data_IF_731088099506
#
_entry.id   IF_731088099506
#
_cell.length_a   1.000
_cell.length_b   1.000
_cell.length_c   1.000
_cell.angle_alpha   90.00
_cell.angle_beta   90.00
_cell.angle_gamma   90.00
#
_symmetry.space_group_name_H-M   'P 1'
#
loop_
_entity.id
_entity.type
_entity.pdbx_description
1 polymer ?
#
# COMPACT_ATOMS: atom_id res chain seq x y z
N UNK A 1 -12.16 -18.91 36.27
CA UNK A 1 -12.91 -17.89 35.72
C UNK A 1 -12.53 -16.59 35.43
N UNK A 2 -11.16 -16.32 34.25
CA UNK A 2 -10.43 -15.74 34.41
C UNK A 2 -9.74 -15.04 33.30
N UNK A 3 -9.55 -16.34 32.39
CA UNK A 3 -8.63 -17.14 31.04
C UNK A 3 -9.31 -16.80 29.90
N UNK A 4 -10.62 -16.91 29.66
CA UNK A 4 -11.29 -16.97 28.46
C UNK A 4 -11.87 -15.53 28.29
N UNK A 5 -11.51 -14.86 28.84
CA UNK A 5 -12.17 -13.37 28.65
C UNK A 5 -11.64 -12.62 27.50
N UNK A 6 -9.66 -13.17 26.96
CA UNK A 6 -8.94 -12.49 26.27
C UNK A 6 -8.83 -11.83 24.64
N UNK A 7 -9.68 -12.84 23.97
CA UNK A 7 -10.13 -12.56 23.02
C UNK A 7 -11.63 -12.98 22.10
N UNK A 8 -12.03 -12.62 22.60
CA UNK A 8 -13.78 -12.12 21.60
C UNK A 8 -13.50 -10.73 21.40
N UNK A 9 -11.89 -10.22 20.51
CA UNK A 9 -12.09 -8.89 20.07
C UNK A 9 -13.03 -8.99 18.15
N UNK A 10 -12.96 -10.34 18.12
CA UNK A 10 -13.82 -10.09 16.70
C UNK A 10 -15.07 -10.62 16.99
N UNK A 11 -16.26 -9.75 16.55
CA UNK A 11 -17.50 -9.57 16.49
C UNK A 11 -17.55 -10.73 15.20
N UNK A 12 -19.18 -11.19 14.94
CA UNK A 12 -20.04 -11.55 13.35
C UNK A 12 -19.33 -10.79 12.50
N UNK A 13 -19.16 -9.67 12.31
CA UNK A 13 -18.55 -8.43 11.44
C UNK A 13 -16.79 -8.80 10.99
N UNK A 14 -15.94 -9.93 11.61
CA UNK A 14 -14.59 -9.97 10.71
C UNK A 14 -14.08 -9.72 9.53
N UNK A 15 -15.18 -10.23 9.10
CA UNK A 15 -15.14 -10.43 7.43
C UNK A 15 -15.48 -8.74 7.30
N UNK A 16 -16.33 -8.13 7.70
CA UNK A 16 -16.94 -6.78 7.27
C UNK A 16 -15.35 -5.86 8.20
N UNK A 17 -15.01 -6.16 8.68
CA UNK A 17 -13.73 -4.90 8.90
C UNK A 17 -12.34 -5.59 8.30
N UNK A 18 -12.07 -6.89 8.31
CA UNK A 18 -10.60 -6.94 6.91
C UNK A 18 -11.22 -6.38 5.92
N UNK A 19 -12.28 -6.46 5.16
CA UNK A 19 -12.64 -6.35 3.81
C UNK A 19 -13.08 -5.10 3.82
N UNK A 20 -13.05 -4.12 5.01
CA UNK A 20 -13.05 -2.09 4.99
C UNK A 20 -11.95 -1.97 4.86
N UNK A 21 -11.27 -2.83 6.18
CA UNK A 21 -9.31 -2.46 5.70
C UNK A 21 -8.55 -2.77 4.28
N UNK A 22 -9.26 -3.76 3.83
CA UNK A 22 -8.71 -3.78 2.45
C UNK A 22 -8.68 -3.06 1.30
N UNK A 23 -10.38 -2.59 1.43
CA UNK A 23 -10.76 -1.30 0.53
C UNK A 23 -10.07 0.02 1.06
N UNK A 24 -10.13 0.07 1.69
CA UNK A 24 -9.49 1.49 2.27
C UNK A 24 -7.90 1.13 2.10
N UNK A 25 -7.46 0.16 2.27
CA UNK A 25 -5.71 0.16 1.76
C UNK A 25 -5.47 0.68 0.13
N UNK A 26 -6.53 0.20 -0.71
CA UNK A 26 -6.87 0.06 -2.29
C UNK A 26 -7.49 2.01 -2.68
N UNK A 27 -7.99 2.12 -1.81
CA UNK A 27 -8.97 3.66 -2.00
C UNK A 27 -7.39 4.49 -1.50
N UNK A 28 -7.05 4.47 -0.93
CA UNK A 28 -5.31 4.79 -0.22
C UNK A 28 -4.67 5.52 -1.53
N UNK A 29 -4.10 3.89 -1.41
CA UNK A 29 -3.10 4.52 -2.64
C UNK A 29 -3.58 4.72 -3.81
N UNK A 30 -4.62 4.07 -4.45
CA UNK A 30 -5.41 4.81 -5.58
C UNK A 30 -5.47 6.18 -5.64
N UNK A 31 -6.19 6.83 -4.65
CA UNK A 31 -6.00 8.16 -4.50
C UNK A 31 -4.90 8.55 -4.93
N UNK A 32 -3.85 8.04 -3.89
CA UNK A 32 -2.58 8.58 -4.17
C UNK A 32 -1.55 8.64 -5.47
N UNK A 33 -1.56 7.28 -6.11
CA UNK A 33 -1.55 7.32 -7.54
C UNK A 33 -1.81 8.01 -8.82
N UNK A 34 -3.93 8.72 -8.34
CA UNK A 34 -4.40 9.25 -8.96
C UNK A 34 -3.71 10.85 -9.00
N UNK A 35 -3.49 10.72 -7.68
CA UNK A 35 -3.09 12.50 -7.70
C UNK A 35 -1.88 12.87 -7.94
N UNK A 36 -1.31 11.79 -8.48
CA UNK A 36 0.21 12.04 -9.01
C UNK A 36 0.69 12.92 -10.25
N UNK A 37 1.51 13.75 -10.33
CA UNK A 37 1.76 14.79 -11.21
C UNK A 37 2.01 14.14 -13.21
N UNK A 38 3.13 13.05 -12.55
CA UNK A 38 2.95 12.18 -14.25
C UNK A 38 1.72 11.76 -14.87
N UNK A 39 0.43 11.78 -13.97
CA UNK A 39 -0.76 11.28 -14.66
C UNK A 39 -1.71 12.16 -15.08
N UNK A 40 -1.29 13.72 -14.78
CA UNK A 40 -2.39 14.92 -15.28
C UNK A 40 -2.40 15.15 -16.90
N UNK A 41 -0.95 14.85 -17.48
CA UNK A 41 -1.45 14.62 -18.95
C UNK A 41 -2.09 13.49 -19.83
N UNK A 42 -2.11 12.93 -18.82
CA UNK A 42 -2.69 11.64 -19.25
C UNK A 42 -4.51 11.18 -19.66
N UNK A 43 -4.70 11.02 -20.79
CA UNK A 43 -6.46 10.41 -20.41
C UNK A 43 -7.63 10.08 -19.54
N UNK A 44 -8.15 10.51 -19.43
CA UNK A 44 -8.91 9.79 -17.81
C UNK A 44 -8.67 8.11 -17.70
N UNK A 45 -9.17 7.82 -18.92
CA UNK A 45 -9.97 6.19 -18.90
C UNK A 45 -8.24 5.63 -18.48
N UNK A 46 -6.87 6.16 -19.49
CA UNK A 46 -5.84 5.51 -18.80
C UNK A 46 -5.14 5.23 -17.79
N UNK A 47 -5.31 6.56 -17.36
CA UNK A 47 -5.08 7.39 -15.64
C UNK A 47 -5.59 6.27 -14.78
N UNK A 48 -7.07 5.66 -14.34
CA UNK A 48 -7.77 5.01 -13.84
C UNK A 48 -7.41 3.68 -14.45
N UNK A 49 -6.97 2.92 -15.18
CA UNK A 49 -6.25 2.03 -15.53
C UNK A 49 -4.95 1.36 -14.74
N UNK A 50 -4.19 2.31 -15.18
CA UNK A 50 -3.38 2.41 -14.36
C UNK A 50 -2.77 2.50 -12.86
N UNK A 51 -3.72 3.30 -12.50
CA UNK A 51 -4.36 3.71 -10.85
C UNK A 51 -4.32 2.10 -9.97
N UNK A 52 -5.39 1.78 -10.95
CA UNK A 52 -5.94 1.08 -10.57
C UNK A 52 -4.63 -0.62 -10.57
N UNK A 53 -4.12 -0.62 -11.96
CA UNK A 53 -2.79 -2.08 -11.32
C UNK A 53 -1.79 -1.58 -10.69
N UNK A 54 -1.43 -0.16 -10.56
CA UNK A 54 -0.68 0.25 -9.78
C UNK A 54 -0.81 -0.11 -8.14
N UNK A 55 -1.99 0.05 -7.49
CA UNK A 55 -2.81 -0.40 -6.32
C UNK A 55 -2.90 -1.68 -6.06
N UNK A 56 -3.47 -2.51 -7.06
CA UNK A 56 -3.64 -3.81 -7.21
C UNK A 56 -1.78 -4.26 -6.53
N UNK A 57 -1.00 -3.76 -7.57
CA UNK A 57 0.14 -4.19 -7.47
C UNK A 57 0.96 -4.23 -6.41
N UNK A 58 1.07 -2.85 -6.29
CA UNK A 58 1.09 -2.56 -4.29
C UNK A 58 0.41 -3.01 -3.22
N UNK A 59 -0.50 -3.18 -3.16
CA UNK A 59 -1.16 -4.04 -2.30
C UNK A 59 -0.82 -5.85 -1.74
N UNK A 60 -0.67 -6.10 -3.26
CA UNK A 60 -0.68 -7.84 -2.95
C UNK A 60 1.08 -8.10 -3.13
N UNK A 61 1.68 -7.54 -3.57
CA UNK A 61 3.11 -7.32 -3.49
C UNK A 61 3.48 -7.35 -2.13
N UNK A 62 2.67 -6.43 -1.50
CA UNK A 62 2.75 -6.09 -0.11
C UNK A 62 2.71 -7.45 0.75
N UNK A 63 1.50 -7.94 0.62
CA UNK A 63 0.91 -9.17 1.15
C UNK A 63 1.62 -10.17 1.14
N UNK A 64 2.38 -11.03 -0.28
CA UNK A 64 3.26 -11.90 -1.15
C UNK A 64 4.73 -11.63 0.00
N UNK A 65 5.32 -10.22 -0.51
CA UNK A 65 6.46 -10.34 0.47
C UNK A 65 6.38 -10.51 1.97
N UNK A 66 5.16 -10.09 2.93
CA UNK A 66 4.95 -10.57 4.17
C UNK A 66 4.62 -11.94 4.17
N UNK A 67 4.04 -12.89 3.48
CA UNK A 67 4.00 -14.08 3.27
C UNK A 67 5.17 -14.63 3.20
N UNK A 68 6.09 -14.25 2.78
CA UNK A 68 7.68 -14.71 1.99
C UNK A 68 8.38 -14.72 3.38
N UNK A 69 8.37 -13.05 3.81
CA UNK A 69 9.34 -12.97 4.90
C UNK A 69 8.62 -13.80 6.38
N UNK A 70 7.60 -14.07 6.48
CA UNK A 70 6.94 -14.75 8.01
C UNK A 70 7.72 -16.40 7.74
N UNK A 71 7.97 -16.70 6.29
CA UNK A 71 8.66 -18.17 6.36
C UNK A 71 10.42 -17.98 6.79
N UNK A 72 10.52 -17.23 6.47
CA UNK A 72 12.18 -16.87 7.03
C UNK A 72 12.04 -16.50 8.66
N UNK A 73 11.23 -16.09 9.16
CA UNK A 73 11.86 -15.60 10.60
C UNK A 73 11.60 -16.70 11.28
N UNK A 74 12.06 -16.66 12.61
CA UNK A 74 12.36 -17.73 13.90
C UNK A 74 10.84 -16.92 14.59
N UNK A 75 10.68 -18.26 15.08
CA UNK A 75 9.14 -18.37 15.88
C UNK A 75 8.64 -17.42 17.14
N UNK A 76 9.78 -16.45 17.35
CA UNK A 76 9.23 -15.29 17.64
C UNK A 76 8.26 -14.41 17.45
N UNK A 77 6.69 -14.49 18.22
CA UNK A 77 5.89 -13.60 17.59
C UNK A 77 6.01 -12.19 17.83
N UNK A 78 6.88 -11.85 18.53
CA UNK A 78 7.05 -10.30 18.84
C UNK A 78 7.41 -9.69 17.76
N UNK A 79 8.54 -10.67 17.27
CA UNK A 79 9.75 -10.25 16.36
C UNK A 79 8.85 -10.12 14.76
N UNK A 80 8.23 -11.12 14.76
CA UNK A 80 7.49 -11.45 13.70
C UNK A 80 6.26 -9.81 13.15
N UNK A 81 5.91 -9.55 14.69
CA UNK A 81 4.58 -8.56 14.12
C UNK A 81 5.32 -7.19 14.01
N UNK A 82 6.45 -6.91 15.01
CA UNK A 82 7.04 -6.06 14.55
C UNK A 82 8.11 -5.28 13.43
N UNK A 83 8.37 -6.66 12.49
CA UNK A 83 8.83 -6.97 11.22
C UNK A 83 7.37 -6.85 9.93
N UNK A 84 6.87 -6.85 10.65
CA UNK A 84 5.44 -7.10 9.96
C UNK A 84 5.07 -5.24 9.81
N UNK A 85 5.06 -4.93 10.55
CA UNK A 85 4.55 -3.78 10.76
C UNK A 85 5.35 -2.00 10.37
N UNK A 86 6.74 -2.90 10.56
CA UNK A 86 8.16 -2.33 9.84
C UNK A 86 8.15 -2.52 8.52
N UNK A 87 7.81 -3.30 8.03
CA UNK A 87 7.89 -3.33 6.42
C UNK A 87 6.86 -2.96 6.12
N UNK A 88 6.03 -2.90 6.57
CA UNK A 88 4.97 -2.10 5.64
C UNK A 88 4.83 -0.63 5.87
N UNK A 89 5.08 0.06 6.63
CA UNK A 89 5.61 1.43 6.61
C UNK A 89 6.88 1.54 6.02
N UNK A 90 7.78 0.66 6.08
CA UNK A 90 8.75 0.78 4.68
C UNK A 90 8.46 0.85 3.41
N UNK A 91 7.65 -0.16 3.09
CA UNK A 91 7.21 -0.37 1.70
C UNK A 91 5.93 1.17 1.06
N UNK A 92 5.25 1.65 2.23
CA UNK A 92 4.88 2.73 1.86
C UNK A 92 5.69 3.80 1.68
N UNK A 93 6.73 4.27 2.41
CA UNK A 93 7.76 5.71 2.39
C UNK A 93 8.44 5.35 0.97
N UNK A 94 8.78 4.12 1.02
CA UNK A 94 9.67 3.91 -0.70
C UNK A 94 8.98 4.09 -1.55
N UNK A 95 7.30 3.73 -1.63
CA UNK A 95 6.75 4.23 -2.68
C UNK A 95 6.42 5.43 -2.68
N UNK A 96 6.21 6.31 -1.85
CA UNK A 96 5.87 7.80 -1.93
C UNK A 96 7.54 8.15 -2.30
N UNK A 97 8.78 7.93 -1.82
CA UNK A 97 9.89 8.61 -2.56
C UNK A 97 9.84 7.94 -3.78
N UNK A 98 9.91 6.92 -4.47
CA UNK A 98 9.50 6.52 -5.64
C UNK A 98 8.85 7.52 -6.70
N UNK A 99 7.54 7.57 -6.19
CA UNK A 99 6.35 8.74 -7.05
C UNK A 99 7.27 9.73 -6.92
N UNK A 100 7.88 10.52 -6.14
CA UNK A 100 8.21 12.15 -6.14
C UNK A 100 9.08 12.16 -6.82
N UNK A 101 10.02 11.12 -6.65
CA UNK A 101 10.94 11.11 -7.94
C UNK A 101 11.00 11.16 -9.25
N UNK A 102 9.64 9.61 -9.70
CA UNK A 102 9.34 10.51 -11.03
C UNK A 102 8.61 11.69 -10.97
N UNK A 103 8.00 12.40 -10.26
CA UNK A 103 6.57 13.65 -10.11
C UNK A 103 8.14 14.42 -10.42
N UNK A 104 9.17 14.81 -9.91
CA UNK A 104 10.21 15.65 -9.95
C UNK A 104 10.87 15.44 -11.28
N UNK A 105 10.92 14.12 -12.15
CA UNK A 105 11.58 14.16 -13.26
C UNK A 105 10.37 14.95 -14.46
N UNK A 106 9.16 14.72 -13.67
CA UNK A 106 8.23 14.76 -15.26
C UNK A 106 8.09 16.53 -14.90
N UNK A 107 8.37 17.05 -13.95
CA UNK A 107 8.43 18.64 -14.39
C UNK A 107 9.55 19.41 -15.05
N UNK A 108 10.27 18.75 -14.19
CA UNK A 108 11.81 19.39 -15.49
C UNK A 108 11.70 18.76 -17.26
N UNK A 109 11.21 18.11 -17.41
CA UNK A 109 11.06 17.98 -18.84
C UNK A 109 9.62 18.32 -19.58
N UNK A 110 8.94 19.09 -18.64
CA UNK A 110 8.03 19.91 -18.71
C UNK A 110 8.65 21.36 -19.59
N UNK A 111 9.45 22.03 -18.48
CA UNK A 111 10.28 22.95 -18.34
C UNK A 111 11.89 23.31 -19.63
N UNK A 112 11.64 21.90 -20.08
CA UNK A 112 12.90 21.80 -20.91
C UNK A 112 12.51 21.90 -22.34
N UNK A 113 10.65 21.86 -22.80
CA UNK A 113 9.88 22.14 -23.94
C UNK A 113 9.93 22.78 -24.03
N UNK A 114 10.04 24.24 -23.12
CA UNK A 114 9.44 25.81 -23.39
C UNK A 114 10.86 26.52 -23.74
N UNK A 115 11.72 26.50 -23.89
CA UNK A 115 13.10 26.77 -24.03
C UNK A 115 13.41 26.42 -25.97
#
# INVERSE_FOLDING_TARGET
>A
MALITYLRVFSPNDLAVANGLWLNAHVGVGARLYTSKHMKNMCTSKRVVYTAFGTVMFNFGSVLFWATSKKLLPKCKTFTMLFGLASGVALLAIGEMYLREIDSKTQTAEETSEE
#
